data_IF_760560648254
#
_entry.id   IF_760560648254
#
_cell.length_a   1.000
_cell.length_b   1.000
_cell.length_c   1.000
_cell.angle_alpha   90.00
_cell.angle_beta   90.00
_cell.angle_gamma   90.00
#
_symmetry.space_group_name_H-M   'P 1'
#
loop_
_entity.id
_entity.type
_entity.pdbx_description
1 polymer ?
#
# COMPACT_ATOMS: atom_id res chain seq x y z
N UNK A 1 -11.55 7.31 14.90
CA UNK A 1 -9.82 7.30 14.94
C UNK A 1 -9.35 6.79 13.98
N UNK A 2 -8.33 7.54 12.86
CA UNK A 2 -8.33 6.84 11.89
C UNK A 2 -7.07 5.63 11.69
N UNK A 3 -7.08 4.70 11.13
CA UNK A 3 -5.57 3.88 10.99
C UNK A 3 -5.08 4.31 9.37
N UNK A 4 -3.83 4.66 9.76
CA UNK A 4 -2.60 4.37 8.58
C UNK A 4 -2.36 3.57 8.02
N UNK A 5 -1.85 3.73 7.14
CA UNK A 5 -1.41 2.55 5.89
C UNK A 5 -0.69 3.04 4.73
N UNK A 6 0.63 2.69 4.63
CA UNK A 6 1.84 2.98 3.62
C UNK A 6 1.69 2.22 2.42
N UNK A 7 1.51 2.14 1.11
CA UNK A 7 2.14 1.36 0.65
C UNK A 7 3.18 2.21 -0.27
N UNK A 8 4.40 1.43 -0.29
CA UNK A 8 5.23 2.25 -1.01
C UNK A 8 5.86 1.32 -2.12
N UNK A 9 6.80 1.53 -2.59
CA UNK A 9 6.73 0.91 -4.32
C UNK A 9 8.05 2.07 -5.13
N UNK A 10 9.19 0.78 -5.21
CA UNK A 10 9.80 0.96 -6.24
C UNK A 10 9.55 1.31 -7.82
N UNK A 11 9.64 2.27 -8.30
CA UNK A 11 8.82 2.46 -9.78
C UNK A 11 9.37 3.56 -10.38
N UNK A 12 9.28 3.60 -12.16
CA UNK A 12 9.58 4.51 -12.83
C UNK A 12 8.11 5.04 -13.10
N UNK A 13 7.49 4.25 -12.48
CA UNK A 13 5.68 5.45 -12.92
C UNK A 13 5.58 6.64 -11.98
N UNK A 14 4.82 7.61 -12.05
CA UNK A 14 4.45 8.81 -11.21
C UNK A 14 3.41 8.35 -10.10
N UNK A 15 3.20 8.86 -9.14
CA UNK A 15 2.18 8.32 -8.11
C UNK A 15 1.21 8.45 -8.46
N UNK A 16 0.56 8.98 -9.52
CA UNK A 16 -1.29 9.01 -10.46
C UNK A 16 -0.96 7.75 -10.95
N UNK A 17 -0.02 7.43 -11.89
CA UNK A 17 -0.26 6.41 -12.23
C UNK A 17 -0.92 5.00 -11.54
N UNK A 18 0.52 5.17 -10.51
CA UNK A 18 0.35 3.75 -9.86
C UNK A 18 -0.99 4.19 -9.10
N UNK A 19 -1.69 5.41 -8.81
CA UNK A 19 -3.27 5.66 -7.94
C UNK A 19 -3.93 5.18 -8.55
N UNK A 20 -4.18 5.95 -10.22
CA UNK A 20 -4.93 4.88 -10.87
C UNK A 20 -5.49 3.37 -11.38
N UNK A 21 -4.05 2.91 -11.03
CA UNK A 21 -3.76 1.16 -10.92
C UNK A 21 -4.41 0.34 -9.83
N UNK A 22 -3.96 1.54 -8.52
CA UNK A 22 -4.73 0.42 -7.56
C UNK A 22 -6.09 1.05 -7.73
N UNK A 23 -6.88 1.98 -7.81
CA UNK A 23 -8.18 2.27 -7.41
C UNK A 23 -8.94 1.90 -8.69
N UNK A 24 -8.61 1.39 -10.10
CA UNK A 24 -9.07 0.62 -10.94
C UNK A 24 -9.39 -0.51 -10.74
N UNK A 25 -8.91 -1.52 -9.43
CA UNK A 25 -9.55 -2.70 -9.51
C UNK A 25 -10.40 -2.83 -8.39
N UNK A 26 -10.91 -1.76 -7.39
CA UNK A 26 -11.95 -1.59 -6.37
C UNK A 26 -12.88 -0.43 -7.49
N UNK A 27 -13.04 0.09 -8.30
CA UNK A 27 -13.92 0.67 -9.36
C UNK A 27 -13.97 1.73 -9.14
N UNK A 28 -12.67 2.71 -8.51
CA UNK A 28 -12.63 3.69 -8.05
C UNK A 28 -11.83 4.78 -9.57
N UNK A 29 -12.23 5.91 -10.03
CA UNK A 29 -11.15 6.78 -10.56
C UNK A 29 -10.50 7.80 -9.50
N UNK A 30 -9.52 7.85 -9.81
CA UNK A 30 -8.63 9.03 -9.00
C UNK A 30 -8.57 10.47 -8.89
N UNK A 31 -9.21 10.82 -8.09
CA UNK A 31 -8.92 12.61 -8.01
C UNK A 31 -7.94 13.09 -8.69
N UNK A 32 -8.00 14.24 -9.73
CA UNK A 32 -7.35 14.83 -10.22
C UNK A 32 -6.77 15.93 -10.28
N UNK A 33 -7.52 16.75 -8.87
CA UNK A 33 -7.36 18.02 -9.11
C UNK A 33 -5.84 17.92 -7.93
N UNK A 34 -5.20 18.85 -8.04
CA UNK A 34 -3.73 18.96 -7.31
C UNK A 34 -4.45 20.42 -5.72
N UNK A 35 -3.79 19.72 -4.90
CA UNK A 35 -3.35 20.67 -3.15
C UNK A 35 -2.09 21.41 -3.53
N UNK A 36 -1.00 20.67 -3.94
CA UNK A 36 -0.06 21.41 -3.80
C UNK A 36 0.75 20.89 -5.20
N UNK A 37 1.76 20.98 -5.80
CA UNK A 37 2.56 21.31 -7.19
C UNK A 37 3.04 19.61 -6.64
N UNK A 38 2.59 18.78 -7.59
CA UNK A 38 2.65 17.41 -7.60
C UNK A 38 2.04 16.21 -6.35
N UNK A 39 1.43 17.30 -5.57
CA UNK A 39 0.05 16.19 -4.72
C UNK A 39 -1.35 16.40 -5.37
N UNK A 40 -1.37 14.93 -5.50
CA UNK A 40 -2.86 15.20 -5.56
C UNK A 40 -3.95 15.07 -4.46
N UNK A 41 -5.09 15.52 -4.76
CA UNK A 41 -6.45 15.79 -3.32
C UNK A 41 -6.73 13.94 -2.94
N UNK A 42 -6.95 13.37 -2.00
CA UNK A 42 -7.13 12.12 -1.70
C UNK A 42 -8.54 11.68 -2.46
N UNK A 43 -8.79 10.74 -2.67
CA UNK A 43 -9.49 10.08 -3.37
C UNK A 43 -10.38 9.75 -2.35
N UNK A 44 -11.65 9.81 -2.06
CA UNK A 44 -12.65 8.70 -1.38
C UNK A 44 -13.04 7.66 -1.95
N UNK A 45 -12.76 6.56 -0.86
CA UNK A 45 -13.08 5.23 -1.25
C UNK A 45 -14.14 4.74 -0.28
N UNK A 46 -14.84 3.60 -0.22
CA UNK A 46 -15.89 2.94 0.52
C UNK A 46 -15.32 2.81 1.84
N UNK A 47 -15.09 3.64 3.16
CA UNK A 47 -14.30 3.37 4.47
C UNK A 47 -12.94 3.78 4.11
N UNK A 48 -12.30 4.74 3.48
CA UNK A 48 -10.74 5.07 3.39
C UNK A 48 -11.09 6.06 2.02
N UNK A 49 -9.70 7.09 2.69
CA UNK A 49 -9.17 7.64 1.84
C UNK A 49 -7.88 7.65 1.65
N UNK A 50 -7.52 7.90 0.31
CA UNK A 50 -6.06 7.55 -0.29
C UNK A 50 -5.55 9.01 -0.75
N UNK A 51 -4.13 8.91 -0.86
CA UNK A 51 -3.38 9.72 -1.53
C UNK A 51 -2.39 9.16 -2.32
N UNK A 52 -1.58 9.64 -3.06
CA UNK A 52 -0.21 9.37 -3.81
C UNK A 52 0.69 10.63 -3.94
N UNK A 53 2.00 10.10 -3.66
CA UNK A 53 2.42 11.24 -3.39
C UNK A 53 4.03 10.65 -3.85
N UNK A 54 5.47 11.06 -3.80
CA UNK A 54 7.06 10.85 -3.81
C UNK A 54 6.74 10.37 -1.91
N UNK A 55 7.64 8.96 -2.26
CA UNK A 55 8.40 8.66 -0.66
C UNK A 55 8.93 9.74 -0.10
N UNK A 56 8.84 10.10 1.13
CA UNK A 56 9.74 10.92 2.34
C UNK A 56 11.35 10.64 2.09
N UNK A 57 11.99 11.82 2.06
CA UNK A 57 13.23 11.10 2.35
C UNK A 57 13.80 10.59 3.38
N UNK A 58 13.03 10.62 4.40
CA UNK A 58 13.17 10.08 5.70
C UNK A 58 12.70 8.61 6.04
N UNK A 59 11.57 8.24 5.06
CA UNK A 59 11.17 7.22 5.20
C UNK A 59 11.46 6.23 4.45
N UNK A 60 12.14 7.14 3.05
CA UNK A 60 13.08 6.34 2.25
C UNK A 60 14.13 5.74 2.75
N UNK A 61 15.17 6.09 3.73
CA UNK A 61 16.50 5.95 4.15
C UNK A 61 16.02 4.81 5.35
N UNK A 62 14.83 5.22 6.00
CA UNK A 62 14.58 4.01 6.85
C UNK A 62 14.32 2.54 6.28
N UNK A 63 13.01 2.26 5.11
CA UNK A 63 13.10 1.15 4.07
C UNK A 63 14.74 0.79 3.64
N UNK A 64 15.34 1.95 3.18
CA UNK A 64 16.60 1.23 2.47
C UNK A 64 17.53 0.88 3.48
N UNK A 65 17.57 0.99 4.82
CA UNK A 65 18.57 0.38 5.60
C UNK A 65 18.08 -1.00 6.63
N UNK A 66 16.54 -0.91 6.63
CA UNK A 66 15.53 -1.98 7.38
C UNK A 66 15.18 -3.13 6.04
N UNK A 67 15.29 -2.95 5.51
CA UNK A 67 14.09 -3.57 4.31
C UNK A 67 14.88 -3.87 3.16
N UNK A 68 16.27 -3.00 2.29
CA UNK A 68 16.34 -2.86 1.18
C UNK A 68 16.29 -2.27 0.29
N UNK A 69 15.21 -1.71 0.29
CA UNK A 69 14.13 -1.08 -0.58
C UNK A 69 14.49 0.33 -0.48
N UNK A 70 14.25 0.67 -1.98
CA UNK A 70 14.36 2.06 -2.66
C UNK A 70 13.17 2.32 -2.80
N UNK A 71 11.73 2.65 -2.30
CA UNK A 71 10.62 2.88 -3.34
C UNK A 71 10.47 4.24 -3.53
N UNK A 72 10.19 4.80 -4.64
CA UNK A 72 9.69 6.39 -5.13
C UNK A 72 8.37 6.56 -5.25
N UNK A 73 7.72 6.36 -5.17
CA UNK A 73 5.71 6.50 -5.03
C UNK A 73 5.23 5.65 -3.48
N UNK A 74 4.42 6.47 -2.84
CA UNK A 74 3.89 6.44 -1.62
C UNK A 74 2.45 6.11 -2.32
N UNK A 75 1.59 5.47 -1.98
CA UNK A 75 -0.22 5.81 -1.14
C UNK A 75 -0.52 5.80 -0.19
N UNK A 76 -0.66 6.67 0.76
CA UNK A 76 -1.02 6.87 1.83
C UNK A 76 -2.79 6.77 1.78
N UNK A 77 -2.88 5.62 2.53
CA UNK A 77 -4.32 4.85 2.98
C UNK A 77 -4.84 5.46 4.10
N UNK A 78 -6.12 6.11 4.62
CA UNK A 78 -6.67 6.53 5.87
C UNK A 78 -8.14 5.82 5.87
N UNK A 79 -7.97 4.77 6.92
CA UNK A 79 -9.36 3.81 7.26
C UNK A 79 -10.09 4.33 8.40
N UNK A 80 -11.47 4.61 8.03
CA UNK A 80 -11.99 4.64 9.39
C UNK A 80 -11.77 3.63 10.27
N UNK A 81 -12.08 3.86 11.82
CA UNK A 81 -12.58 2.87 12.84
C UNK A 81 -13.98 2.48 12.68
N UNK A 82 -15.07 2.94 11.63
CA UNK A 82 -16.48 2.45 12.00
C UNK A 82 -16.24 1.08 11.53
N UNK A 83 -17.80 0.61 11.22
CA UNK A 83 -18.80 -0.70 11.03
C UNK A 83 -18.06 -0.94 9.78
N UNK A 84 -17.39 -0.14 8.68
CA UNK A 84 -17.19 -0.54 7.22
C UNK A 84 -15.32 -1.08 7.48
N UNK A 85 -15.35 -0.68 8.39
CA UNK A 85 -13.06 -1.08 8.70
C UNK A 85 -13.12 -2.48 7.56
N UNK A 86 -13.82 -3.59 8.08
CA UNK A 86 -13.36 -4.69 7.17
C UNK A 86 -13.13 -4.83 5.92
N UNK A 87 -14.42 -4.02 5.50
CA UNK A 87 -14.80 -3.95 3.89
C UNK A 87 -13.20 -2.53 3.42
N UNK A 88 -13.48 -1.58 4.13
CA UNK A 88 -11.87 -0.69 3.76
C UNK A 88 -10.77 -1.64 3.88
N UNK A 89 -10.28 -2.52 4.88
CA UNK A 89 -8.93 -2.84 4.60
C UNK A 89 -8.93 -3.93 3.58
N UNK A 90 -9.80 -4.61 3.22
CA UNK A 90 -10.56 -5.30 2.02
C UNK A 90 -10.06 -4.86 0.52
N UNK A 91 -10.86 -3.74 0.11
CA UNK A 91 -10.37 -2.97 -0.55
C UNK A 91 -8.64 -2.49 -0.65
N UNK A 92 -8.53 -1.34 0.57
CA UNK A 92 -6.85 -1.30 0.21
C UNK A 92 -6.16 -2.44 0.08
N UNK A 93 -5.95 -3.69 0.25
CA UNK A 93 -5.18 -4.80 0.32
C UNK A 93 -5.58 -5.36 -1.58
N UNK A 94 -6.57 -5.31 -1.53
CA UNK A 94 -7.33 -5.52 -3.54
C UNK A 94 -6.03 -4.25 -4.14
N UNK A 95 -6.59 -3.25 -3.47
CA UNK A 95 -5.64 -1.95 -4.17
C UNK A 95 -4.15 -1.98 -4.82
N UNK A 96 -3.35 -2.53 -3.14
CA UNK A 96 -2.19 -2.50 -2.88
C UNK A 96 -2.06 -4.13 -4.26
N UNK A 97 -2.69 -4.76 -3.61
CA UNK A 97 -2.34 -6.41 -4.82
C UNK A 97 -2.32 -6.35 -5.80
N UNK A 98 -3.23 -5.05 -6.43
CA UNK A 98 -3.25 -4.49 -7.88
C UNK A 98 -1.98 -4.30 -8.71
N UNK A 99 -1.18 -2.97 -7.59
CA UNK A 99 -0.29 -2.61 -8.01
C UNK A 99 0.40 -3.75 -8.06
N UNK A 100 0.99 -4.44 -7.40
CA UNK A 100 2.14 -5.53 -7.04
C UNK A 100 1.88 -6.48 -8.02
N UNK A 101 0.71 -6.81 -8.75
CA UNK A 101 0.70 -7.78 -10.19
C UNK A 101 0.73 -6.86 -11.28
N UNK A 102 0.84 -5.77 -11.47
CA UNK A 102 1.03 -4.86 -12.73
C UNK A 102 2.41 -4.37 -12.63
N UNK A 103 2.90 -3.69 -11.37
CA UNK A 103 4.21 -2.72 -11.50
C UNK A 103 5.03 -3.03 -11.08
N UNK A 104 5.98 -3.61 -12.03
CA UNK A 104 7.29 -4.16 -11.44
C UNK A 104 8.13 -3.28 -10.35
N UNK A 105 9.35 -4.31 -9.29
CA UNK A 105 10.11 -3.42 -8.57
C UNK A 105 9.31 -3.68 -6.56
N UNK A 106 10.47 -3.54 -5.98
CA UNK A 106 10.76 -3.85 -5.36
C UNK A 106 9.39 -2.70 -3.90
N UNK A 107 8.57 -3.65 -3.06
CA UNK A 107 7.88 -2.64 -2.60
C UNK A 107 7.23 -3.24 -1.18
N UNK A 108 6.41 -2.43 0.06
CA UNK A 108 5.93 -2.44 1.21
C UNK A 108 5.12 -1.79 1.23
N UNK A 109 3.95 -3.06 1.88
CA UNK A 109 2.77 -2.09 2.64
C UNK A 109 2.75 -2.26 4.06
N UNK A 110 2.98 -0.79 4.60
CA UNK A 110 2.77 -0.62 6.55
C UNK A 110 2.01 -0.35 7.17
N UNK A 111 1.88 -0.92 8.24
CA UNK A 111 0.58 -0.23 9.47
C UNK A 111 1.07 1.04 10.01
N UNK A 112 0.71 1.83 10.31
CA UNK A 112 1.30 3.01 11.24
C UNK A 112 2.71 3.48 10.68
N UNK A 113 3.30 3.35 9.61
CA UNK A 113 4.68 3.54 8.85
C UNK A 113 5.48 2.66 9.72
N UNK A 114 5.30 1.37 10.61
CA UNK A 114 6.20 0.78 11.30
C UNK A 114 5.78 -0.94 11.40
N UNK A 115 5.35 -1.04 10.96
CA UNK A 115 4.18 -2.83 11.05
C UNK A 115 4.42 -3.25 9.39
N UNK A 116 5.18 -4.14 8.64
CA UNK A 116 5.07 -4.70 7.70
C UNK A 116 4.19 -5.50 7.93
N UNK A 117 3.31 -5.40 6.57
CA UNK A 117 2.27 -6.29 6.51
C UNK A 117 2.21 -7.19 4.78
N UNK A 118 2.90 -5.94 4.12
CA UNK A 118 3.77 -7.26 2.99
C UNK A 118 4.53 -6.43 2.51
N UNK A 119 6.16 -7.32 2.17
CA UNK A 119 6.83 -6.80 1.61
C UNK A 119 7.16 -7.67 0.30
N UNK A 120 7.08 -7.21 -0.94
CA UNK A 120 8.38 -7.98 -2.27
C UNK A 120 9.53 -7.38 -2.23
N UNK A 121 10.28 -8.08 -2.35
CA UNK A 121 11.39 -7.50 -2.55
C UNK A 121 12.37 -8.91 -3.42
N UNK A 122 13.41 -8.11 -4.26
CA UNK A 122 13.95 -9.50 -5.79
C UNK A 122 12.67 -10.26 -6.30
N UNK A 123 11.43 -9.47 -6.37
CA UNK A 123 10.31 -10.16 -7.34
C UNK A 123 9.78 -11.24 -6.03
N UNK A 124 10.19 -11.66 -4.66
CA UNK A 124 9.76 -11.94 -3.97
C UNK A 124 8.89 -11.62 -3.10
N UNK A 125 7.28 -12.24 -3.26
CA UNK A 125 6.39 -11.64 -1.82
C UNK A 125 6.56 -12.64 -0.96
N UNK A 126 6.57 -11.39 0.46
CA UNK A 126 6.06 -12.20 1.86
C UNK A 126 5.00 -11.55 2.19
N UNK A 127 4.01 -12.53 3.14
CA UNK A 127 2.98 -11.73 3.79
C UNK A 127 3.50 -11.56 5.59
N UNK A 128 3.15 -10.66 6.07
CA UNK A 128 3.50 -11.22 7.88
C UNK A 128 2.08 -11.42 8.51
N UNK A 129 2.06 -13.40 8.96
CA UNK A 129 1.26 -13.72 9.57
C UNK A 129 0.75 -13.22 10.92
N UNK A 130 1.21 -12.69 11.26
CA UNK A 130 1.21 -12.38 13.39
C UNK A 130 -0.12 -10.76 13.23
N UNK A 131 0.01 -10.25 12.05
CA UNK A 131 -0.71 -9.03 12.00
C UNK A 131 -2.25 -9.44 12.01
N UNK A 132 -2.59 -10.24 11.87
CA UNK A 132 -3.95 -10.27 12.16
C UNK A 132 -4.59 -9.97 10.26
N UNK A 133 -4.06 -9.37 9.77
CA UNK A 133 -4.67 -8.81 8.47
C UNK A 133 -5.24 -10.22 7.54
N UNK A 134 -4.08 -10.94 7.12
CA UNK A 134 -4.19 -12.34 6.18
C UNK A 134 -5.06 -13.19 7.23
N UNK A 135 -6.89 -12.74 6.59
CA UNK A 135 -7.74 -13.96 7.20
C UNK A 135 -8.11 -14.81 6.03
N UNK A 136 -8.18 -15.87 6.41
CA UNK A 136 -8.39 -17.13 4.83
C UNK A 136 -9.11 -16.08 3.70
N UNK A 137 -10.08 -15.29 3.54
CA UNK A 137 -10.99 -14.43 3.06
C UNK A 137 -9.95 -14.00 2.26
N UNK A 138 -9.06 -12.73 2.55
CA UNK A 138 -8.01 -11.86 2.25
C UNK A 138 -6.68 -12.82 1.53
N UNK A 139 -6.42 -14.26 1.97
CA UNK A 139 -4.97 -14.82 1.62
C UNK A 139 -5.58 -15.27 0.13
N UNK A 140 -7.32 -15.73 -0.06
CA UNK A 140 -7.67 -16.18 -1.52
C UNK A 140 -7.62 -15.30 -2.55
N UNK A 141 -7.52 -13.86 -1.83
CA UNK A 141 -7.33 -12.66 -3.09
C UNK A 141 -5.92 -12.64 -3.43
N UNK A 142 -4.67 -13.46 -3.10
CA UNK A 142 -3.59 -13.32 -3.03
C UNK A 142 -3.36 -14.29 -4.51
N UNK A 143 -3.11 -13.81 -5.74
CA UNK A 143 -3.27 -14.45 -7.04
C UNK A 143 -1.48 -14.61 -7.00
N UNK A 144 -0.75 -14.18 -6.74
CA UNK A 144 0.58 -13.96 -6.63
C UNK A 144 1.25 -15.27 -6.04
N UNK A 145 2.12 -15.88 -5.75
CA UNK A 145 3.30 -16.89 -4.95
C UNK A 145 3.76 -15.87 -4.15
N UNK A 146 2.99 -16.60 -2.66
CA UNK A 146 4.13 -15.61 -1.80
C UNK A 146 4.24 -16.62 -0.60
N UNK A 147 5.12 -15.97 0.28
CA UNK A 147 6.25 -16.63 1.68
C UNK A 147 5.19 -15.88 3.29
N UNK A 148 4.93 -16.67 3.64
CA UNK A 148 4.54 -16.11 5.27
C UNK A 148 6.13 -15.84 5.73
N UNK A 149 5.88 -14.67 6.16
CA UNK A 149 7.48 -14.21 7.15
C UNK A 149 7.29 -13.50 8.41
N UNK A 150 7.86 -13.47 8.95
CA UNK A 150 7.71 -12.94 10.35
C UNK A 150 8.78 -11.34 9.95
N UNK A 151 8.35 -9.84 10.34
CA UNK A 151 9.22 -8.87 10.24
C UNK A 151 9.15 -8.19 11.24
N UNK A 152 10.61 -7.61 11.54
CA UNK A 152 10.52 -7.04 13.07
C UNK A 152 9.38 -5.42 12.58
N UNK A 153 9.08 -5.12 13.50
CA UNK A 153 8.87 -3.53 13.78
C UNK A 153 9.95 -2.43 13.34
N UNK A 154 9.85 -1.61 12.18
CA UNK A 154 10.93 -0.64 11.80
C UNK A 154 11.06 0.22 12.73
#
# INVERSE_FOLDING_TARGET
MSLDYDFNIATALSPQQVLRIALKEVGLEPETALVSPGVFKETAGPGFLVSAGPVAPMSKAILEEELGISPAVNLHFWIDSGDERHAAIASMLQAGLAVLRQVPGDAVLLFIGETVLVLRQHGHLYLDSRTGIWTPERLNRVDMPYTMRHFPVL
#
